data_IF_395651167435
#
_entry.id   IF_395651167435
#
_cell.length_a   1.000
_cell.length_b   1.000
_cell.length_c   1.000
_cell.angle_alpha   90.00
_cell.angle_beta   90.00
_cell.angle_gamma   90.00
#
_symmetry.space_group_name_H-M   'P 1'
#
loop_
_entity.id
_entity.type
_entity.pdbx_description
1 polymer ?
#
# COMPACT_ATOMS: atom_id res chain seq x y z
N UNK A 1 -21.99 -11.02 38.66
CA UNK A 1 -20.97 -9.92 37.55
C UNK A 1 -20.70 -10.49 36.24
N UNK A 2 -21.94 -9.52 35.73
CA UNK A 2 -21.92 -9.59 34.18
C UNK A 2 -21.17 -8.57 33.71
N UNK A 3 -19.68 -9.55 33.13
CA UNK A 3 -18.76 -9.10 32.20
C UNK A 3 -19.45 -8.45 30.56
N UNK A 4 -19.75 -7.26 30.66
CA UNK A 4 -20.21 -6.39 29.53
C UNK A 4 -18.64 -6.51 28.75
N UNK A 5 -18.75 -7.24 27.84
CA UNK A 5 -17.65 -7.40 26.43
C UNK A 5 -17.99 -6.29 25.54
N UNK A 6 -17.46 -5.00 25.98
CA UNK A 6 -17.63 -3.89 24.68
C UNK A 6 -17.21 -4.14 23.43
N UNK A 7 -17.68 -4.78 22.47
CA UNK A 7 -18.35 -4.90 20.88
C UNK A 7 -16.85 -3.72 20.75
N UNK A 8 -15.89 -3.55 20.49
CA UNK A 8 -15.35 -2.26 19.70
C UNK A 8 -16.26 -1.95 18.46
N UNK A 9 -16.59 -0.76 18.79
CA UNK A 9 -17.49 0.28 17.84
C UNK A 9 -17.27 -0.01 16.47
N UNK A 10 -18.49 -0.35 15.94
CA UNK A 10 -18.47 -0.84 14.25
C UNK A 10 -17.52 0.03 13.00
N UNK A 11 -17.79 1.29 13.94
CA UNK A 11 -17.36 2.79 12.56
C UNK A 11 -15.74 2.50 12.33
N UNK A 12 -15.02 2.36 13.14
CA UNK A 12 -13.85 2.09 12.33
C UNK A 12 -13.47 0.57 11.52
N UNK A 13 -14.31 -0.34 11.77
CA UNK A 13 -13.76 -1.27 10.74
C UNK A 13 -14.93 -0.93 8.91
N UNK A 14 -15.85 0.68 9.01
CA UNK A 14 -15.78 0.86 8.19
C UNK A 14 -14.57 1.91 7.04
N UNK A 15 -13.54 2.22 7.63
CA UNK A 15 -13.10 2.84 6.85
C UNK A 15 -11.79 2.29 6.65
N UNK A 16 -11.43 0.53 6.83
CA UNK A 16 -10.37 -0.01 5.88
C UNK A 16 -10.47 0.24 4.35
N UNK A 17 -11.74 -0.35 4.46
CA UNK A 17 -12.29 -0.39 2.80
C UNK A 17 -11.81 0.87 2.29
N UNK A 18 -12.40 1.99 2.35
CA UNK A 18 -12.15 3.18 1.77
C UNK A 18 -10.54 3.76 2.13
N UNK A 19 -10.30 3.06 2.95
CA UNK A 19 -8.60 3.83 3.26
C UNK A 19 -7.60 3.24 2.27
N UNK A 20 -7.93 1.82 1.62
CA UNK A 20 -7.16 0.73 1.25
C UNK A 20 -7.45 1.08 -0.40
N UNK A 21 -8.63 1.63 -0.54
CA UNK A 21 -9.27 2.35 -1.88
C UNK A 21 -7.98 3.40 -2.23
N UNK A 22 -7.96 4.66 -0.93
CA UNK A 22 -7.63 5.81 -1.67
C UNK A 22 -6.15 5.85 -1.50
N UNK A 23 -5.41 4.88 -0.56
CA UNK A 23 -4.24 4.48 -0.86
C UNK A 23 -3.57 4.18 -2.23
N UNK A 24 -4.52 3.18 -2.92
CA UNK A 24 -4.18 2.26 -3.89
C UNK A 24 -4.04 3.48 -5.47
N UNK A 25 -5.75 4.63 -5.04
CA UNK A 25 -5.68 5.42 -6.17
C UNK A 25 -4.88 6.19 -5.96
N UNK A 26 -4.21 6.95 -4.84
CA UNK A 26 -3.53 8.08 -4.73
C UNK A 26 -2.20 7.99 -5.22
N UNK A 27 -1.18 6.69 -4.73
CA UNK A 27 -0.33 6.09 -5.37
C UNK A 27 -0.50 5.94 -7.00
N UNK A 28 -1.38 5.31 -7.77
CA UNK A 28 -1.76 5.11 -9.29
C UNK A 28 -1.82 5.80 -9.87
N UNK A 29 -3.04 7.05 -9.36
CA UNK A 29 -3.13 8.10 -9.78
C UNK A 29 -1.96 8.97 -9.77
N UNK A 30 -1.64 9.25 -9.20
CA UNK A 30 -0.29 10.33 -8.83
C UNK A 30 0.77 9.86 -9.76
N UNK A 31 1.25 8.68 -9.61
CA UNK A 31 1.96 8.21 -10.31
C UNK A 31 1.98 8.72 -12.05
N UNK A 32 0.92 8.27 -12.48
CA UNK A 32 0.12 8.54 -13.97
C UNK A 32 0.51 10.07 -14.06
N UNK A 33 0.02 10.73 -13.34
CA UNK A 33 0.25 12.46 -13.39
C UNK A 33 1.54 12.49 -13.36
N UNK A 34 2.58 12.37 -12.55
CA UNK A 34 3.65 12.52 -12.86
C UNK A 34 4.63 11.70 -13.75
N UNK A 35 4.23 10.98 -14.46
CA UNK A 35 4.83 10.09 -15.28
C UNK A 35 4.34 11.10 -16.52
N UNK A 36 3.42 11.44 -17.00
CA UNK A 36 3.06 12.04 -17.89
C UNK A 36 3.74 13.64 -17.83
N UNK A 37 4.42 14.03 -16.75
CA UNK A 37 4.42 15.72 -16.65
C UNK A 37 6.47 15.10 -16.79
N UNK A 38 6.70 13.99 -16.60
CA UNK A 38 8.09 13.57 -17.10
C UNK A 38 8.93 14.65 -18.13
N UNK A 39 9.78 14.99 -17.95
CA UNK A 39 10.23 15.99 -18.64
C UNK A 39 12.10 15.57 -19.91
N UNK A 40 12.02 15.63 -20.56
CA UNK A 40 12.83 15.36 -21.35
C UNK A 40 13.16 14.26 -22.78
N UNK A 41 12.24 13.26 -22.32
CA UNK A 41 11.67 12.26 -22.69
C UNK A 41 10.79 11.54 -22.38
N UNK A 42 9.49 10.86 -23.33
CA UNK A 42 8.47 10.12 -22.35
C UNK A 42 9.11 8.94 -21.24
N UNK A 43 8.25 8.64 -20.49
CA UNK A 43 8.68 8.18 -19.30
C UNK A 43 8.58 6.79 -19.60
N UNK A 44 9.70 5.80 -19.14
CA UNK A 44 8.70 4.27 -19.97
C UNK A 44 8.47 3.84 -18.15
N UNK A 45 7.70 2.90 -18.47
CA UNK A 45 7.37 2.33 -17.47
C UNK A 45 7.87 0.56 -17.40
N UNK A 46 8.37 0.49 -17.89
CA UNK A 46 9.48 -0.47 -18.00
C UNK A 46 10.92 -0.41 -17.72
N UNK A 47 11.37 0.63 -18.15
CA UNK A 47 12.94 1.15 -18.11
C UNK A 47 13.22 1.65 -17.09
N UNK A 48 12.31 2.50 -16.26
CA UNK A 48 12.45 3.90 -15.91
C UNK A 48 12.00 3.74 -14.33
N UNK A 49 13.08 3.42 -13.21
CA UNK A 49 12.32 3.03 -11.80
C UNK A 49 11.23 4.20 -12.06
N UNK A 50 10.66 3.50 -11.11
CA UNK A 50 9.26 4.30 -10.36
C UNK A 50 9.95 5.10 -9.18
N UNK A 51 10.84 4.78 -8.63
CA UNK A 51 11.50 5.61 -7.39
C UNK A 51 12.02 7.04 -8.16
N UNK A 52 12.06 7.35 -9.32
CA UNK A 52 12.75 8.76 -9.42
C UNK A 52 11.91 9.54 -9.95
N UNK A 53 10.53 9.05 -10.39
CA UNK A 53 9.59 9.53 -9.40
C UNK A 53 9.06 10.61 -8.62
N UNK A 54 9.91 10.26 -7.74
CA UNK A 54 9.66 11.05 -6.57
C UNK A 54 11.31 12.14 -6.66
N UNK A 55 12.19 11.44 -7.11
CA UNK A 55 13.51 12.35 -7.16
C UNK A 55 13.35 14.22 -7.24
N UNK A 56 13.95 14.83 -6.63
CA UNK A 56 14.25 16.10 -6.97
C UNK A 56 15.99 16.53 -8.07
N UNK A 57 16.60 15.89 -7.90
CA UNK A 57 17.20 15.35 -9.05
C UNK A 57 17.04 15.53 -10.54
N UNK A 58 17.86 16.22 -11.06
CA UNK A 58 17.69 16.24 -12.55
C UNK A 58 18.78 15.98 -13.32
N UNK A 59 19.32 15.40 -13.61
CA UNK A 59 20.29 14.86 -14.89
C UNK A 59 20.47 13.21 -15.32
N UNK A 60 21.63 12.79 -15.61
CA UNK A 60 21.79 11.32 -15.84
C UNK A 60 22.67 11.16 -14.33
N UNK A 61 21.94 9.61 -14.11
CA UNK A 61 22.59 9.21 -12.45
C UNK A 61 22.37 7.88 -13.08
N UNK A 62 23.66 7.29 -12.91
CA UNK A 62 24.23 5.45 -13.17
C UNK A 62 23.85 5.46 -14.55
N UNK A 63 23.52 6.21 -15.69
CA UNK A 63 23.03 5.66 -16.80
C UNK A 63 21.36 5.44 -16.88
N UNK A 64 21.09 6.12 -16.24
CA UNK A 64 19.74 6.66 -16.17
C UNK A 64 19.18 8.31 -16.16
N UNK A 65 18.10 8.96 -17.22
CA UNK A 65 18.00 10.11 -17.10
C UNK A 65 16.82 10.37 -15.89
N UNK A 66 16.93 11.10 -14.95
CA UNK A 66 15.85 11.28 -14.32
C UNK A 66 15.99 12.74 -14.31
N UNK A 67 14.03 12.94 -14.37
CA UNK A 67 13.60 14.20 -14.87
C UNK A 67 12.01 14.31 -14.54
N UNK A 68 11.75 14.28 -12.85
CA UNK A 68 10.43 14.52 -12.67
C UNK A 68 9.79 16.08 -11.71
N UNK A 69 9.58 16.58 -12.89
CA UNK A 69 8.80 17.87 -12.36
C UNK A 69 8.35 18.11 -10.76
N UNK A 70 7.44 17.42 -11.28
CA UNK A 70 6.32 16.81 -10.39
C UNK A 70 6.93 16.10 -8.91
N UNK A 71 8.21 15.56 -8.99
CA UNK A 71 8.76 14.84 -7.76
C UNK A 71 8.10 14.81 -6.27
N UNK A 72 8.18 16.45 -6.23
CA UNK A 72 7.07 16.87 -4.82
C UNK A 72 5.46 16.47 -4.23
N UNK A 73 4.89 15.58 -5.56
CA UNK A 73 3.51 15.38 -5.64
C UNK A 73 3.51 13.60 -5.50
N UNK A 74 4.62 13.22 -5.76
CA UNK A 74 4.93 11.86 -5.53
C UNK A 74 5.68 11.89 -3.95
N UNK A 75 6.23 12.06 -3.92
CA UNK A 75 6.89 12.22 -2.32
C UNK A 75 5.66 12.67 -1.89
N UNK A 76 4.63 13.17 -1.43
CA UNK A 76 3.63 13.63 -1.07
C UNK A 76 2.26 12.23 -0.95
N UNK A 77 2.31 11.68 -2.34
CA UNK A 77 1.18 10.75 -2.71
C UNK A 77 1.94 9.27 -1.40
N UNK A 78 3.22 8.94 -1.92
CA UNK A 78 3.83 7.82 -0.61
C UNK A 78 3.09 7.85 0.65
N UNK A 79 3.54 9.38 1.31
CA UNK A 79 3.16 10.09 2.25
C UNK A 79 2.13 9.37 2.90
N UNK A 80 0.52 10.25 2.03
CA UNK A 80 -0.65 9.95 2.51
C UNK A 80 -1.13 8.87 1.86
N UNK A 81 -0.15 7.74 1.22
CA UNK A 81 -0.64 6.20 0.52
C UNK A 81 -0.25 5.39 2.45
N UNK A 82 0.98 5.79 2.10
CA UNK A 82 1.44 5.34 3.98
C UNK A 82 0.68 5.02 4.72
N UNK A 83 0.23 6.40 5.52
CA UNK A 83 -0.98 7.06 6.01
C UNK A 83 -2.16 6.05 6.25
N UNK A 84 -2.37 5.83 5.29
CA UNK A 84 -3.84 4.84 4.55
C UNK A 84 -3.80 3.68 4.75
N UNK A 85 -2.83 3.11 4.66
CA UNK A 85 -2.53 1.73 4.45
C UNK A 85 -2.06 1.65 6.27
N UNK A 86 -1.57 2.28 7.11
CA UNK A 86 -1.68 2.28 8.14
C UNK A 86 -2.97 2.47 8.91
N UNK A 87 -3.73 3.31 8.70
CA UNK A 87 -4.74 3.36 9.14
C UNK A 87 -5.99 2.29 9.10
N UNK A 88 -5.79 1.82 7.91
CA UNK A 88 -6.88 0.86 7.96
C UNK A 88 -6.27 -0.57 8.26
N UNK A 89 -4.98 -1.07 8.35
CA UNK A 89 -4.27 -1.86 9.56
C UNK A 89 -4.48 -1.86 11.13
N UNK A 90 -4.78 -0.54 11.17
CA UNK A 90 -5.58 -0.40 12.81
C UNK A 90 -6.91 -1.01 12.69
N UNK A 91 -7.54 -0.64 11.71
CA UNK A 91 -8.86 -0.96 11.47
C UNK A 91 -9.06 -2.29 11.36
N UNK A 92 -8.30 -3.31 10.84
CA UNK A 92 -8.43 -4.46 10.88
C UNK A 92 -8.04 -5.31 11.90
N UNK A 93 -6.83 -4.22 12.77
CA UNK A 93 -6.29 -5.51 13.82
C UNK A 93 -7.16 -4.82 15.08
N UNK A 94 -8.35 -4.23 15.19
CA UNK A 94 -9.62 -4.23 15.79
C UNK A 94 -10.38 -5.25 16.23
N UNK A 95 -10.28 -6.40 14.68
CA UNK A 95 -11.22 -7.90 14.69
C UNK A 95 -10.12 -8.98 14.84
N UNK A 96 -8.99 -8.36 15.46
CA UNK A 96 -7.71 -9.42 15.58
C UNK A 96 -7.40 -9.48 17.01
N UNK A 97 -6.73 -10.39 17.57
CA UNK A 97 -5.97 -10.85 18.64
C UNK A 97 -4.92 -11.67 18.46
N UNK A 98 -3.80 -11.65 19.71
CA UNK A 98 -2.83 -12.31 20.07
C UNK A 98 -1.86 -11.71 18.47
N UNK A 99 -1.12 -12.74 18.24
CA UNK A 99 0.33 -12.13 16.86
C UNK A 99 -0.25 -11.39 15.62
N UNK A 100 -1.22 -12.21 15.05
CA UNK A 100 -2.41 -11.54 14.03
C UNK A 100 -2.41 -10.19 14.16
N UNK A 101 -2.52 -9.51 15.16
CA UNK A 101 -3.28 -7.71 15.34
C UNK A 101 -1.68 -7.02 15.26
N UNK A 102 -1.00 -7.85 16.53
CA UNK A 102 0.37 -7.15 16.25
C UNK A 102 1.29 -7.23 15.26
N UNK A 103 0.87 -8.75 14.49
CA UNK A 103 1.44 -8.22 13.24
C UNK A 103 0.90 -7.24 12.01
N UNK A 104 -0.08 -7.52 11.92
CA UNK A 104 -1.06 -6.22 11.26
C UNK A 104 -0.47 -5.24 11.20
N UNK A 105 -0.89 -4.63 12.64
CA UNK A 105 -0.24 -3.35 13.00
C UNK A 105 1.27 -2.97 12.52
N UNK A 106 1.86 -3.67 13.19
CA UNK A 106 3.59 -3.60 12.63
C UNK A 106 3.58 -3.57 11.08
N UNK A 107 3.35 -4.04 10.43
CA UNK A 107 3.45 -4.82 8.92
C UNK A 107 2.92 -3.16 8.32
N UNK A 108 1.43 -2.47 8.53
CA UNK A 108 1.00 -1.25 8.12
C UNK A 108 1.72 -0.09 8.51
N UNK A 109 2.17 0.09 9.96
CA UNK A 109 3.41 0.96 10.50
C UNK A 109 4.27 1.32 9.84
N UNK A 110 5.04 -0.07 9.55
CA UNK A 110 6.67 -0.60 8.87
C UNK A 110 6.63 0.03 7.38
N UNK A 111 5.15 -0.16 6.89
CA UNK A 111 5.17 0.18 5.71
C UNK A 111 4.92 1.70 5.48
N UNK A 112 4.17 2.04 6.42
CA UNK A 112 4.22 3.73 6.24
C UNK A 112 5.37 4.42 6.44
N UNK A 113 6.54 4.04 7.43
CA UNK A 113 7.43 4.26 8.02
C UNK A 113 8.09 4.48 6.71
N UNK A 114 8.76 3.49 5.59
CA UNK A 114 9.10 3.03 4.89
C UNK A 114 9.25 3.84 3.91
N UNK A 115 7.59 4.35 3.30
CA UNK A 115 7.29 5.63 2.12
C UNK A 115 7.68 6.45 2.73
N UNK A 116 7.21 7.05 4.36
CA UNK A 116 7.89 8.03 4.34
C UNK A 116 9.59 8.84 4.23
N UNK A 117 10.07 7.09 4.55
CA UNK A 117 11.68 7.44 4.16
C UNK A 117 12.00 7.50 2.65
N UNK A 118 10.92 6.73 1.87
CA UNK A 118 11.10 6.96 -0.03
C UNK A 118 10.97 8.53 -0.25
N UNK A 119 9.82 9.32 0.51
CA UNK A 119 10.22 10.54 -0.19
C UNK A 119 10.74 11.51 0.42
N UNK A 120 11.66 11.65 1.96
CA UNK A 120 12.61 12.00 2.77
C UNK A 120 13.87 11.87 1.72
N UNK A 121 13.84 11.12 1.43
CA UNK A 121 15.49 10.19 1.07
C UNK A 121 15.21 9.88 -0.40
N UNK A 122 14.66 10.63 -1.07
CA UNK A 122 14.70 10.14 -2.77
C UNK A 122 15.93 9.68 -3.60
N UNK A 123 16.04 9.12 -4.80
CA UNK A 123 17.46 8.44 -5.30
C UNK A 123 17.70 9.28 -5.68
N UNK A 124 19.27 9.31 -5.69
CA UNK A 124 19.79 10.39 -6.36
C UNK A 124 21.51 10.37 -6.17
N UNK A 125 21.74 11.21 -6.35
CA UNK A 125 23.96 11.19 -5.96
C UNK A 125 24.02 12.10 -4.76
N UNK A 126 23.17 12.77 -4.43
CA UNK A 126 23.31 13.31 -2.73
C UNK A 126 23.44 12.49 -1.65
N UNK A 127 22.83 11.23 -2.01
CA UNK A 127 22.71 10.24 -1.13
C UNK A 127 23.93 9.08 -1.45
N UNK A 128 24.83 9.12 -2.04
CA UNK A 128 26.01 8.93 -1.33
C UNK A 128 26.87 10.33 -1.30
N UNK A 129 27.04 11.27 -1.10
CA UNK A 129 27.93 11.73 -0.84
C UNK A 129 27.47 12.48 1.20
N UNK A 130 25.77 12.35 1.16
CA UNK A 130 25.96 12.07 2.62
C UNK A 130 25.71 11.52 3.32
N UNK A 131 25.96 10.16 2.92
CA UNK A 131 25.86 8.89 3.68
C UNK A 131 24.46 8.50 3.89
N UNK A 132 23.35 9.04 3.04
CA UNK A 132 21.85 8.71 3.53
C UNK A 132 21.31 7.64 2.60
N UNK A 133 22.16 7.11 1.49
CA UNK A 133 22.16 5.70 0.47
C UNK A 133 21.30 4.58 1.96
N UNK A 134 21.74 4.15 2.47
CA UNK A 134 21.02 3.37 3.32
C UNK A 134 19.78 3.81 3.76
N UNK A 135 19.20 4.86 4.34
CA UNK A 135 17.89 4.86 4.33
C UNK A 135 16.79 4.67 3.69
N UNK A 136 18.06 5.25 2.29
CA UNK A 136 17.05 5.29 1.06
C UNK A 136 17.07 3.75 0.69
N UNK A 137 17.56 2.74 1.16
CA UNK A 137 17.73 1.50 0.50
C UNK A 137 16.31 0.90 1.73
N UNK A 138 16.99 0.85 3.21
CA UNK A 138 15.83 0.64 3.74
C UNK A 138 14.24 1.03 3.21
N UNK A 139 13.86 2.36 2.88
CA UNK A 139 12.49 2.68 2.81
C UNK A 139 12.03 1.28 1.34
N UNK A 140 13.14 1.83 0.71
CA UNK A 140 12.51 0.81 -0.60
C UNK A 140 12.62 -0.82 -0.62
N UNK A 141 13.39 -1.38 0.31
CA UNK A 141 12.69 -2.48 0.16
C UNK A 141 11.76 -2.95 1.44
N UNK A 142 11.71 -2.02 2.58
CA UNK A 142 10.73 -2.59 3.69
C UNK A 142 9.55 -2.08 3.12
N UNK A 143 9.12 -0.61 2.27
CA UNK A 143 7.94 -0.70 1.42
C UNK A 143 7.05 -1.79 1.16
N UNK A 144 7.99 -2.44 0.30
CA UNK A 144 7.63 -3.91 -0.77
C UNK A 144 7.61 -4.55 0.02
N UNK A 145 8.28 -5.30 1.37
CA UNK A 145 8.26 -5.99 1.74
C UNK A 145 6.92 -6.08 3.00
N UNK A 146 7.00 -4.92 3.70
CA UNK A 146 5.72 -4.94 4.26
C UNK A 146 3.95 -4.97 4.29
N UNK A 147 4.50 -4.18 2.73
CA UNK A 147 3.16 -4.08 1.72
C UNK A 147 2.68 -5.24 1.53
N UNK A 148 3.53 -6.23 0.53
CA UNK A 148 2.86 -7.69 0.05
C UNK A 148 3.03 -8.34 1.37
N UNK A 149 4.06 -8.34 2.37
CA UNK A 149 3.35 -9.39 3.54
C UNK A 149 2.25 -9.09 4.50
N UNK A 150 1.34 -7.63 4.22
CA UNK A 150 0.26 -7.28 4.86
C UNK A 150 -0.46 -8.17 4.06
N UNK A 151 -0.61 -7.88 2.82
CA UNK A 151 -1.46 -8.72 2.28
C UNK A 151 -1.75 -10.18 2.43
N UNK A 152 -0.13 -11.01 2.56
CA UNK A 152 -0.36 -12.41 2.81
C UNK A 152 -0.65 -12.56 4.16
N UNK A 153 -0.22 -11.69 5.31
CA UNK A 153 -1.27 -11.94 6.87
C UNK A 153 -2.34 -11.75 6.82
N UNK A 154 -3.02 -10.62 5.96
CA UNK A 154 -4.44 -10.79 5.50
C UNK A 154 -5.49 -11.60 4.94
N UNK A 155 -4.96 -12.00 4.29
CA UNK A 155 -5.37 -13.45 3.93
C UNK A 155 -5.18 -14.61 4.93
N UNK A 156 -4.01 -14.90 5.46
CA UNK A 156 -3.61 -15.75 6.84
C UNK A 156 -5.30 -15.94 7.13
N UNK A 157 -5.44 -14.44 8.01
CA UNK A 157 -6.55 -13.62 8.87
C UNK A 157 -7.71 -14.34 8.58
N UNK A 158 -8.17 -14.84 7.26
CA UNK A 158 -9.28 -14.89 6.84
C UNK A 158 -10.47 -14.98 7.85
N UNK A 159 -10.30 -16.20 8.72
CA UNK A 159 -11.58 -16.40 9.73
C UNK A 159 -12.07 -15.01 10.59
N UNK A 160 -10.93 -14.71 11.58
CA UNK A 160 -10.70 -14.08 11.83
C UNK A 160 -11.91 -12.36 11.47
N UNK A 161 -11.29 -11.99 10.29
CA UNK A 161 -11.53 -11.35 9.56
C UNK A 161 -12.95 -11.27 8.53
N UNK A 162 -13.24 -12.64 8.62
CA UNK A 162 -14.71 -12.96 8.28
C UNK A 162 -14.37 -13.13 6.15
N UNK A 163 -13.42 -13.31 5.98
CA UNK A 163 -13.26 -12.78 4.38
C UNK A 163 -13.78 -14.38 3.95
N UNK A 164 -14.20 -14.16 2.61
CA UNK A 164 -14.38 -15.45 1.69
C UNK A 164 -13.07 -15.96 1.34
N UNK A 165 -13.43 -17.34 0.92
CA UNK A 165 -12.10 -18.03 0.59
C UNK A 165 -11.60 -17.15 -0.63
N UNK A 166 -12.38 -16.89 -1.58
CA UNK A 166 -11.52 -16.03 -3.13
C UNK A 166 -10.17 -15.37 -2.21
N UNK A 167 -10.94 -14.37 -1.63
CA UNK A 167 -10.38 -12.84 -1.23
C UNK A 167 -9.56 -13.55 -0.13
N UNK A 168 -9.05 -14.23 0.42
CA UNK A 168 -8.00 -14.97 1.51
C UNK A 168 -6.60 -15.22 0.60
N UNK A 169 -7.12 -16.39 -0.57
CA UNK A 169 -6.36 -16.56 -1.90
C UNK A 169 -6.07 -15.35 -2.59
N UNK A 170 -6.79 -14.78 -3.06
CA UNK A 170 -5.80 -13.61 -3.88
C UNK A 170 -5.23 -12.82 -3.00
N UNK A 171 -5.36 -12.49 -1.69
CA UNK A 171 -4.81 -11.69 -0.88
C UNK A 171 -3.33 -12.15 -0.80
N UNK A 172 -3.26 -13.87 -0.55
CA UNK A 172 -1.66 -14.31 -0.74
C UNK A 172 -1.26 -14.57 -1.41
N UNK A 173 -1.91 -14.71 -3.20
CA UNK A 173 -1.18 -14.69 -4.16
C UNK A 173 -0.62 -13.64 -4.82
N UNK A 174 -1.45 -11.90 -4.21
CA UNK A 174 -0.84 -11.09 -4.73
C UNK A 174 0.25 -11.15 -3.98
N UNK A 175 0.10 -10.71 -2.87
CA UNK A 175 1.13 -10.97 -1.99
C UNK A 175 2.28 -11.87 -2.42
N UNK A 176 2.09 -13.04 -2.37
CA UNK A 176 3.25 -13.54 -2.92
C UNK A 176 4.21 -13.63 -4.39
N UNK A 177 3.48 -12.88 -5.25
CA UNK A 177 4.01 -12.47 -6.75
C UNK A 177 4.75 -11.33 -5.91
N UNK A 178 4.36 -10.27 -5.50
CA UNK A 178 5.22 -8.64 -4.91
C UNK A 178 6.28 -9.47 -4.21
N UNK A 179 6.34 -10.24 -3.39
CA UNK A 179 7.84 -10.91 -2.35
C UNK A 179 8.55 -11.06 -3.07
N UNK A 180 8.17 -12.24 -4.37
CA UNK A 180 8.81 -13.40 -4.90
C UNK A 180 9.51 -13.13 -6.54
N UNK A 181 9.30 -11.27 -6.64
CA UNK A 181 9.93 -10.33 -7.73
C UNK A 181 11.17 -9.75 -7.22
N UNK A 182 11.09 -9.40 -5.72
CA UNK A 182 12.44 -8.88 -4.98
C UNK A 182 13.50 -9.03 -5.59
N UNK A 183 14.24 -10.11 -5.75
CA UNK A 183 15.48 -10.32 -6.07
C UNK A 183 15.39 -10.07 -7.84
N UNK A 184 14.44 -10.19 -8.62
CA UNK A 184 14.34 -9.40 -9.95
C UNK A 184 14.54 -7.83 -10.39
N UNK A 185 14.50 -6.88 -9.14
CA UNK A 185 14.68 -5.85 -9.46
C UNK A 185 16.00 -5.49 -9.41
N UNK A 186 17.10 -6.31 -9.14
CA UNK A 186 18.56 -6.27 -9.31
C UNK A 186 19.20 -6.84 -10.47
N UNK A 187 18.83 -6.28 -11.97
CA UNK A 187 19.64 -7.03 -12.94
C UNK A 187 19.11 -8.39 -13.86
N UNK A 188 17.67 -8.65 -13.41
CA UNK A 188 17.48 -9.98 -14.63
C UNK A 188 16.63 -9.51 -15.39
N UNK A 189 15.82 -8.49 -15.33
CA UNK A 189 14.82 -7.76 -16.01
C UNK A 189 14.85 -6.36 -16.22
N UNK A 190 14.22 -5.58 -16.64
CA UNK A 190 13.82 -4.14 -16.81
C UNK A 190 13.71 -3.59 -14.97
N UNK A 191 14.35 -2.96 -14.49
CA UNK A 191 14.07 -2.67 -13.11
C UNK A 191 12.82 -2.01 -12.93
N UNK A 192 12.70 -1.16 -13.94
CA UNK A 192 10.78 -0.04 -13.84
C UNK A 192 10.01 -0.98 -13.80
N UNK A 193 9.93 -2.28 -14.75
CA UNK A 193 8.73 -3.69 -14.25
C UNK A 193 9.27 -4.49 -13.05
N UNK A 194 10.45 -4.96 -12.65
CA UNK A 194 10.34 -5.67 -11.51
C UNK A 194 10.19 -4.43 -10.41
N UNK A 195 10.15 -3.38 -9.99
CA UNK A 195 9.93 -2.24 -8.84
C UNK A 195 8.14 -2.80 -8.82
N UNK A 196 7.54 -2.62 -10.06
CA UNK A 196 6.22 -1.88 -10.80
C UNK A 196 5.70 -3.57 -10.07
N UNK A 197 5.86 -4.79 -10.64
CA UNK A 197 5.58 -5.85 -10.37
C UNK A 197 5.36 -6.33 -8.67
N UNK A 198 6.46 -5.64 -8.11
CA UNK A 198 6.38 -5.76 -6.73
C UNK A 198 5.32 -4.66 -6.34
N UNK A 199 5.28 -3.15 -6.50
CA UNK A 199 4.27 -2.36 -5.83
C UNK A 199 3.00 -2.87 -6.16
N UNK A 200 2.87 -3.09 -7.54
CA UNK A 200 1.14 -2.90 -8.16
C UNK A 200 0.51 -3.97 -7.47
N UNK A 201 0.99 -5.75 -7.30
CA UNK A 201 0.70 -6.29 -6.70
C UNK A 201 0.27 -6.22 -5.02
N UNK A 202 0.88 -5.44 -4.23
CA UNK A 202 0.12 -4.78 -3.23
C UNK A 202 -0.46 -3.70 -3.13
N UNK A 203 -0.66 -2.77 -4.28
CA UNK A 203 -1.36 -1.75 -5.01
C UNK A 203 -3.36 -2.62 -5.23
N UNK A 204 -2.56 -3.22 -6.22
CA UNK A 204 -3.80 -4.82 -6.83
C UNK A 204 -4.76 -5.35 -5.28
N UNK A 205 -3.97 -5.73 -4.85
CA UNK A 205 -4.92 -6.54 -3.20
C UNK A 205 -5.35 -5.14 -2.19
N UNK A 206 -4.65 -3.97 -2.14
CA UNK A 206 -5.43 -3.27 -1.84
C UNK A 206 -6.98 -2.71 -2.41
N UNK A 207 -6.79 -2.82 -3.65
CA UNK A 207 -8.02 -2.62 -4.19
C UNK A 207 -9.08 -3.49 -4.17
N UNK A 208 -8.28 -4.75 -4.36
CA UNK A 208 -9.69 -5.76 -4.08
C UNK A 208 -9.79 -6.00 -2.45
N UNK A 209 -9.24 -5.74 -1.79
CA UNK A 209 -9.50 -5.94 -0.33
C UNK A 209 -10.46 -4.77 -0.12
N UNK A 210 -9.55 -3.38 -0.07
CA UNK A 210 -10.87 -2.68 0.16
C UNK A 210 -11.95 -2.79 -0.48
N UNK A 211 -12.31 -2.54 -1.82
CA UNK A 211 -13.51 -2.87 -2.58
C UNK A 211 -14.69 -3.81 -1.36
N UNK A 212 -13.96 -4.88 -1.80
CA UNK A 212 -14.66 -6.26 -0.84
C UNK A 212 -15.56 -5.58 0.51
N UNK A 213 -14.33 -4.83 1.28
CA UNK A 213 -14.75 -4.14 2.36
C UNK A 213 -16.23 -3.20 2.97
N UNK A 214 -15.74 -2.44 1.21
CA UNK A 214 -16.97 -1.54 1.27
C UNK A 214 -18.02 -2.25 0.95
N UNK A 215 -17.86 -2.86 -0.36
CA UNK A 215 -19.36 -3.17 -0.68
C UNK A 215 -20.06 -4.10 0.99
N UNK A 216 -19.20 -4.63 1.32
CA UNK A 216 -19.92 -5.32 3.00
C UNK A 216 -20.59 -4.40 3.88
N UNK A 217 -19.60 -3.34 3.67
CA UNK A 217 -20.57 -2.37 4.88
C UNK A 217 -21.75 -1.67 4.07
N UNK A 218 -21.88 -1.38 2.89
CA UNK A 218 -23.02 -0.99 2.19
C UNK A 218 -24.06 -1.34 2.58
N UNK A 219 -24.37 -3.01 2.45
CA UNK A 219 -25.20 -3.92 1.89
C UNK A 219 -25.65 -4.61 3.16
N UNK A 220 -25.11 -4.03 4.33
CA UNK A 220 -25.26 -4.23 5.75
C UNK A 220 -26.61 -2.95 6.02
N UNK A 221 -26.25 -1.67 5.77
CA UNK A 221 -26.92 -0.50 5.91
C UNK A 221 -28.37 -0.67 5.41
N UNK A 222 -28.15 -1.42 4.42
CA UNK A 222 -29.70 -1.06 3.57
C UNK A 222 -30.72 -2.27 4.20
N UNK A 223 -30.15 -3.71 4.57
CA UNK A 223 -30.91 -4.76 4.91
C UNK A 223 -31.29 -4.27 6.59
N UNK A 224 -30.74 -3.14 7.43
CA UNK A 224 -31.18 -2.62 8.68
C UNK A 224 -32.24 -1.83 8.73
N UNK A 225 -32.19 -0.80 7.82
CA UNK A 225 -33.52 0.02 7.30
C UNK A 225 -34.78 -1.03 7.07
N UNK A 226 -34.49 -1.58 6.29
CA UNK A 226 -35.66 -2.49 5.41
C UNK A 226 -36.55 -3.39 6.66
N UNK A 227 -35.62 -3.77 7.44
CA UNK A 227 -36.24 -4.73 8.94
C UNK A 227 -36.55 -3.69 10.14
N UNK A 228 -36.19 -2.29 10.23
CA UNK A 228 -37.12 -1.33 10.84
C UNK A 228 -38.08 -0.98 10.28
N UNK A 229 -38.55 -0.87 8.64
CA UNK A 229 -39.38 -0.49 8.22
C UNK A 229 -40.62 -1.70 8.49
N UNK A 230 -39.98 -2.81 8.28
CA UNK A 230 -41.00 -4.37 8.71
C UNK A 230 -42.01 -4.05 9.63
N UNK A 231 -41.03 -3.81 10.88
CA UNK A 231 -41.59 -3.96 12.66
C UNK A 231 -42.22 -2.65 12.30
N UNK A 232 -42.84 -1.61 12.35
CA UNK A 232 -43.60 -0.80 11.87
C UNK A 232 -44.85 -0.80 11.20
N UNK A 233 -44.99 -1.73 10.80
CA UNK A 233 -46.16 -2.24 10.11
C UNK A 233 -47.21 -3.18 10.37
#
# INVERSE_FOLDING_TARGET
>A
MSSTTTTPPRVIARWAGPALIAAALVSLVTEAIVATAWDRRPYSYVDDYVNFLGSPFVGEFRGFLISSPLWWLMSIAWIVSGALVAAASIAFSRRLTGWRQRTIVGLGTAQASALILFAVFPLGPARFDDGTLPLYLLGAFLSIIAGNALAVVTGLSRRPLGLPRWLATASMTTGAIGLLNIPLTYGWVPTGLAERISLYSYLLWALITGSTFLRSATGKADNQESTVASDCS
#
